data_IF_430194146806
#
_entry.id   IF_430194146806
#
_cell.length_a   1.000
_cell.length_b   1.000
_cell.length_c   1.000
_cell.angle_alpha   90.00
_cell.angle_beta   90.00
_cell.angle_gamma   90.00
#
_symmetry.space_group_name_H-M   'P 1'
#
loop_
_entity.id
_entity.type
_entity.pdbx_description
1 polymer ?
#
# COMPACT_ATOMS: atom_id res chain seq x y z
N UNK A 1 -15.60 -21.37 12.60
CA UNK A 1 -15.99 -21.03 11.49
C UNK A 1 -16.37 -22.06 10.46
N UNK A 2 -17.39 -22.13 10.02
CA UNK A 2 -17.43 -23.11 8.92
C UNK A 2 -18.35 -22.24 7.95
N UNK A 3 -17.49 -22.31 6.96
CA UNK A 3 -17.32 -21.77 5.56
C UNK A 3 -19.12 -22.90 4.60
N UNK A 4 -20.22 -21.95 4.01
CA UNK A 4 -21.47 -22.46 4.01
C UNK A 4 -20.30 -23.89 2.64
N UNK A 5 -21.27 -24.60 2.41
CA UNK A 5 -20.56 -25.69 1.51
C UNK A 5 -21.76 -25.55 0.06
N UNK A 6 -21.10 -26.00 -0.51
CA UNK A 6 -22.42 -26.14 -1.94
C UNK A 6 -23.18 -27.61 -1.43
N UNK A 7 -24.00 -28.53 -2.35
CA UNK A 7 -24.44 -29.69 -1.84
C UNK A 7 -23.19 -30.61 -2.43
N UNK A 8 -22.15 -30.12 -3.72
CA UNK A 8 -21.35 -30.98 -3.94
C UNK A 8 -19.69 -30.49 -2.97
N UNK A 9 -20.32 -30.37 -1.69
CA UNK A 9 -19.27 -30.06 -0.60
C UNK A 9 -17.78 -29.12 -1.30
N UNK A 10 -18.02 -28.03 -2.00
CA UNK A 10 -17.32 -26.90 -2.07
C UNK A 10 -17.56 -25.56 -1.59
N UNK A 11 -17.17 -25.14 -0.89
CA UNK A 11 -16.98 -23.95 0.20
C UNK A 11 -17.41 -22.37 -0.39
N UNK A 12 -18.17 -22.15 -0.44
CA UNK A 12 -19.14 -20.82 -0.87
C UNK A 12 -18.19 -19.71 0.50
N UNK A 13 -17.89 -18.97 -0.32
CA UNK A 13 -17.23 -17.31 0.29
C UNK A 13 -17.82 -16.18 -0.24
N UNK A 14 -18.75 -15.88 0.51
CA UNK A 14 -19.42 -14.19 0.28
C UNK A 14 -18.53 -13.45 0.12
N UNK A 15 -19.05 -12.21 -0.75
CA UNK A 15 -18.15 -10.80 -0.94
C UNK A 15 -17.15 -10.40 -0.10
N UNK A 16 -17.79 -10.39 1.26
CA UNK A 16 -17.24 -10.51 2.80
C UNK A 16 -15.97 -11.03 2.63
N UNK A 17 -15.39 -11.90 2.32
CA UNK A 17 -14.65 -12.88 2.50
C UNK A 17 -13.08 -12.44 1.92
N UNK A 18 -14.06 -11.85 1.07
CA UNK A 18 -12.58 -10.75 0.33
C UNK A 18 -12.21 -10.04 1.68
N UNK A 19 -12.77 -8.74 1.45
CA UNK A 19 -12.45 -7.96 2.63
C UNK A 19 -11.51 -8.58 3.82
N UNK A 20 -12.05 -10.00 4.38
CA UNK A 20 -11.41 -10.51 5.28
C UNK A 20 -9.88 -10.71 4.78
N UNK A 21 -9.89 -11.25 3.74
CA UNK A 21 -8.56 -11.92 2.84
C UNK A 21 -7.56 -10.78 2.52
N UNK A 22 -7.95 -9.43 1.85
CA UNK A 22 -7.39 -8.16 2.14
C UNK A 22 -6.49 -7.77 3.59
N UNK A 23 -7.19 -8.22 4.36
CA UNK A 23 -7.20 -7.43 5.79
C UNK A 23 -5.86 -8.59 5.98
N UNK A 24 -6.11 -9.85 5.87
CA UNK A 24 -5.11 -11.12 6.41
C UNK A 24 -3.65 -11.25 5.53
N UNK A 25 -3.54 -10.55 4.01
CA UNK A 25 -2.93 -10.03 3.21
C UNK A 25 -1.79 -8.96 4.04
N UNK A 26 -2.69 -7.70 4.09
CA UNK A 26 -1.91 -6.81 4.99
C UNK A 26 -1.52 -7.03 5.74
N UNK A 27 -2.11 -7.85 7.27
CA UNK A 27 -1.31 -8.04 8.25
C UNK A 27 0.05 -9.12 7.70
N UNK A 28 0.07 -9.55 7.05
CA UNK A 28 1.22 -11.14 7.16
C UNK A 28 2.18 -10.16 6.02
N UNK A 29 2.16 -8.90 5.82
CA UNK A 29 2.66 -7.95 5.20
C UNK A 29 3.28 -7.25 6.48
N UNK A 30 3.07 -7.33 7.40
CA UNK A 30 3.77 -6.74 8.21
C UNK A 30 4.50 -7.51 9.21
N UNK A 31 4.70 -8.53 9.04
CA UNK A 31 5.30 -9.76 9.45
C UNK A 31 4.80 -10.43 11.12
N UNK A 32 3.37 -10.35 11.13
CA UNK A 32 2.35 -10.74 12.35
C UNK A 32 2.79 -11.93 12.03
N UNK A 33 2.34 -13.01 13.39
CA UNK A 33 2.14 -14.42 13.41
C UNK A 33 0.90 -15.07 13.25
N UNK A 34 0.48 -15.69 12.77
CA UNK A 34 -1.14 -16.25 12.46
C UNK A 34 -1.90 -16.18 13.96
N UNK A 35 -1.10 -16.24 15.14
CA UNK A 35 -1.77 -16.09 16.27
C UNK A 35 -2.09 -14.68 16.32
N UNK A 36 -1.47 -13.95 15.77
CA UNK A 36 -1.56 -12.12 15.90
C UNK A 36 -2.68 -11.46 14.82
N UNK A 37 -2.49 -11.93 13.70
CA UNK A 37 -3.58 -11.91 12.72
C UNK A 37 -5.15 -12.14 13.23
N UNK A 38 -4.74 -13.60 13.67
CA UNK A 38 -6.60 -13.79 14.49
C UNK A 38 -7.10 -13.02 15.18
N UNK A 39 -6.12 -12.48 16.15
CA UNK A 39 -7.10 -11.62 17.61
C UNK A 39 -7.08 -10.37 16.50
N UNK A 40 -6.28 -9.93 15.85
CA UNK A 40 -6.91 -8.70 14.77
C UNK A 40 -8.06 -9.01 14.08
N UNK A 41 -8.05 -10.27 13.50
CA UNK A 41 -9.84 -10.28 12.70
C UNK A 41 -10.38 -10.45 13.78
N UNK A 42 -10.41 -11.20 14.89
CA UNK A 42 -11.77 -11.31 15.53
C UNK A 42 -12.09 -9.62 16.35
N UNK A 43 -11.04 -9.05 16.83
CA UNK A 43 -11.14 -7.54 16.96
C UNK A 43 -12.39 -6.66 15.70
N UNK A 44 -11.97 -7.68 14.61
CA UNK A 44 -12.34 -6.32 13.41
C UNK A 44 -14.28 -6.91 13.17
N UNK A 45 -14.19 -8.48 13.58
CA UNK A 45 -15.40 -8.86 13.18
C UNK A 45 -16.57 -8.66 14.52
N UNK A 46 -16.07 -8.46 15.89
CA UNK A 46 -16.51 -8.11 17.20
C UNK A 46 -17.06 -5.90 16.71
N UNK A 47 -16.84 -5.54 15.53
CA UNK A 47 -16.58 -4.10 15.65
C UNK A 47 -16.36 -3.33 16.62
N UNK A 48 -14.68 -3.70 16.90
CA UNK A 48 -13.57 -3.03 17.65
C UNK A 48 -13.11 -2.65 16.75
N UNK A 49 -12.82 -2.50 15.35
CA UNK A 49 -11.97 -1.73 14.36
C UNK A 49 -13.20 -1.93 13.46
N UNK A 50 -12.63 -0.29 13.96
CA UNK A 50 -14.36 0.17 12.13
C UNK A 50 -13.72 -0.29 10.87
N UNK A 51 -14.35 -0.57 9.75
CA UNK A 51 -14.36 -0.51 8.30
C UNK A 51 -12.93 0.03 7.69
N UNK A 52 -12.86 1.87 8.62
CA UNK A 52 -12.18 3.01 8.15
C UNK A 52 -10.57 2.81 8.51
N UNK A 53 -10.70 2.11 9.35
CA UNK A 53 -9.09 1.88 9.79
C UNK A 53 -8.26 0.44 8.75
N UNK A 54 -9.12 -0.40 8.37
CA UNK A 54 -8.61 -1.94 7.49
C UNK A 54 -8.18 -0.88 6.17
N UNK A 55 -9.24 0.02 5.78
CA UNK A 55 -9.18 0.88 4.20
C UNK A 55 -8.02 1.88 5.05
N UNK A 56 -7.64 2.12 5.42
CA UNK A 56 -6.58 3.24 5.47
C UNK A 56 -5.30 2.65 5.80
N UNK A 57 -5.04 1.19 6.45
CA UNK A 57 -3.87 0.61 6.73
C UNK A 57 -3.80 0.17 5.00
N UNK A 58 -4.62 -0.72 4.40
CA UNK A 58 -4.70 -0.85 3.07
C UNK A 58 -4.49 0.30 2.11
N UNK A 59 -4.75 1.48 2.37
CA UNK A 59 -4.31 2.68 1.52
C UNK A 59 -3.26 2.61 1.64
N UNK A 60 -2.50 2.85 2.89
CA UNK A 60 -0.92 3.21 3.06
C UNK A 60 -0.40 2.01 2.75
N UNK A 61 -0.53 0.84 2.48
CA UNK A 61 0.53 -0.52 1.92
C UNK A 61 0.35 -0.04 0.54
N UNK A 62 -0.15 0.27 0.04
CA UNK A 62 -0.33 0.54 -1.35
C UNK A 62 0.40 1.47 -2.09
N UNK A 63 0.20 3.07 -1.34
CA UNK A 63 1.44 3.97 -1.32
C UNK A 63 2.66 3.76 -1.03
N UNK A 64 3.18 2.90 -0.14
CA UNK A 64 3.95 2.09 0.33
C UNK A 64 4.79 1.00 -1.25
N UNK A 65 4.20 0.80 -1.73
CA UNK A 65 4.45 -0.12 -2.79
C UNK A 65 4.63 0.88 -4.17
N UNK A 66 3.51 2.09 -4.54
CA UNK A 66 4.34 2.97 -5.01
C UNK A 66 5.11 3.82 -4.76
N UNK A 67 5.79 3.89 -3.94
CA UNK A 67 6.56 4.80 -3.26
C UNK A 67 8.31 3.77 -3.70
N UNK A 68 8.32 2.90 -3.73
CA UNK A 68 9.07 1.88 -3.76
C UNK A 68 9.58 1.00 -5.04
N UNK A 69 8.37 1.35 -5.68
CA UNK A 69 8.38 1.31 -7.37
C UNK A 69 8.69 2.61 -8.16
N UNK A 70 8.48 3.65 -7.57
CA UNK A 70 8.91 4.83 -8.13
C UNK A 70 10.83 5.43 -7.81
N UNK A 71 11.43 4.79 -6.72
CA UNK A 71 12.19 4.85 -6.25
C UNK A 71 13.20 3.97 -7.33
N UNK A 72 12.83 2.92 -7.22
CA UNK A 72 13.67 1.72 -8.48
C UNK A 72 13.60 2.56 -9.87
N UNK A 73 12.15 3.31 -10.49
CA UNK A 73 12.38 4.13 -11.62
C UNK A 73 13.12 5.22 -12.16
N UNK A 74 13.48 5.90 -10.74
CA UNK A 74 14.29 7.03 -10.05
C UNK A 74 15.67 6.41 -10.41
N UNK A 75 16.11 5.40 -9.88
CA UNK A 75 17.50 4.96 -9.66
C UNK A 75 17.92 4.47 -10.89
N UNK A 76 17.00 4.17 -11.92
CA UNK A 76 17.04 3.71 -13.36
C UNK A 76 17.21 4.78 -14.48
N UNK A 77 16.65 5.67 -14.13
CA UNK A 77 16.42 7.31 -15.01
C UNK A 77 17.52 7.34 -14.38
N UNK A 78 18.65 7.66 -13.22
CA UNK A 78 19.74 8.24 -12.65
C UNK A 78 20.66 7.82 -13.47
N UNK A 79 20.69 6.43 -13.69
CA UNK A 79 21.89 5.68 -14.37
C UNK A 79 22.02 6.06 -15.94
N UNK A 80 20.38 6.12 -16.65
CA UNK A 80 20.81 6.57 -17.87
C UNK A 80 20.90 8.18 -18.17
N UNK A 81 20.69 8.88 -17.08
CA UNK A 81 21.10 10.60 -16.98
C UNK A 81 23.08 10.42 -17.03
N UNK A 82 23.68 9.52 -16.65
CA UNK A 82 24.80 9.65 -16.39
C UNK A 82 25.39 8.99 -17.81
N UNK A 83 24.44 8.61 -18.43
CA UNK A 83 25.42 8.72 -19.89
C UNK A 83 25.12 9.23 -21.35
N UNK A 84 23.85 10.52 -20.66
CA UNK A 84 23.24 11.71 -21.64
C UNK A 84 24.15 12.85 -21.38
N UNK A 85 24.35 13.99 -22.88
CA UNK A 85 25.17 15.07 -22.55
C UNK A 85 24.41 15.76 -21.63
N UNK A 86 25.06 17.08 -21.23
CA UNK A 86 24.96 17.82 -20.37
C UNK A 86 23.42 18.69 -20.78
N UNK A 87 23.18 18.97 -21.84
CA UNK A 87 21.90 19.63 -22.12
C UNK A 87 20.78 18.84 -22.37
N UNK A 88 21.04 17.38 -22.81
CA UNK A 88 19.64 16.59 -22.52
C UNK A 88 19.45 15.99 -21.29
N UNK A 89 20.53 15.82 -19.99
CA UNK A 89 20.31 15.80 -18.70
C UNK A 89 19.58 17.04 -18.20
N UNK A 90 19.95 18.31 -18.29
CA UNK A 90 19.18 19.35 -17.85
C UNK A 90 17.78 19.85 -18.58
N UNK A 91 17.34 18.95 -19.32
CA UNK A 91 15.79 19.53 -19.62
C UNK A 91 15.09 18.16 -19.04
N UNK A 92 16.03 16.75 -19.16
CA UNK A 92 15.11 15.92 -18.03
C UNK A 92 14.87 16.19 -16.71
N UNK A 93 15.93 16.78 -16.09
CA UNK A 93 15.91 17.04 -14.69
C UNK A 93 14.85 18.49 -14.42
N UNK A 94 14.78 19.39 -15.15
CA UNK A 94 13.90 20.28 -14.98
C UNK A 94 12.40 19.88 -15.06
N UNK A 95 12.31 18.71 -15.95
CA UNK A 95 10.83 17.97 -16.54
C UNK A 95 10.62 17.21 -15.32
N UNK A 96 11.72 16.58 -14.51
CA UNK A 96 11.21 16.10 -13.47
C UNK A 96 11.26 16.55 -11.98
N UNK A 97 11.89 18.04 -11.90
CA UNK A 97 11.47 18.46 -10.85
C UNK A 97 10.34 19.30 -10.42
N UNK A 98 9.28 19.57 -11.86
CA UNK A 98 8.26 21.07 -11.46
C UNK A 98 7.08 19.45 -11.14
N UNK A 99 7.06 18.05 -11.03
CA UNK A 99 6.09 17.20 -10.71
C UNK A 99 7.04 16.70 -8.81
N UNK A 100 8.18 16.30 -9.08
CA UNK A 100 8.46 15.85 -8.42
C UNK A 100 8.51 16.90 -6.85
N UNK A 101 8.68 18.34 -6.79
CA UNK A 101 8.41 18.89 -5.89
C UNK A 101 7.17 19.01 -5.60
N UNK A 102 6.39 19.52 -6.39
CA UNK A 102 4.81 18.98 -5.40
C UNK A 102 4.74 17.81 -5.08
N UNK A 103 5.03 16.51 -5.15
CA UNK A 103 4.98 15.05 -4.59
C UNK A 103 5.35 14.96 -3.36
N UNK A 104 7.07 15.47 -3.42
CA UNK A 104 8.09 15.91 -2.50
C UNK A 104 6.83 16.88 -1.02
N UNK A 105 6.37 17.84 -1.88
CA UNK A 105 5.67 18.93 -0.49
C UNK A 105 4.36 17.97 -0.32
N UNK A 106 3.50 17.52 -0.49
CA UNK A 106 2.76 16.17 -0.25
C UNK A 106 2.59 15.33 0.62
N UNK A 107 4.12 15.04 -0.14
CA UNK A 107 5.04 13.28 1.26
C UNK A 107 5.11 14.36 2.45
N UNK A 108 5.37 15.81 2.37
CA UNK A 108 6.37 16.26 3.66
C UNK A 108 5.06 16.63 5.02
N UNK A 109 3.60 17.13 4.25
CA UNK A 109 2.74 17.38 4.62
C UNK A 109 2.33 16.05 5.12
N UNK A 110 2.02 14.66 4.89
CA UNK A 110 1.66 13.54 5.48
C UNK A 110 2.49 13.03 6.62
N UNK A 111 3.72 13.90 6.32
CA UNK A 111 4.71 13.07 7.34
C UNK A 111 5.21 14.00 8.21
N UNK A 112 4.68 15.57 8.15
CA UNK A 112 5.33 16.77 9.10
C UNK A 112 3.83 17.42 9.18
N UNK A 113 3.56 17.77 10.44
CA UNK A 113 3.00 18.53 10.32
C UNK A 113 1.04 18.85 9.87
N UNK A 114 0.74 17.27 9.17
CA UNK A 114 -0.47 17.54 9.91
C UNK A 114 -1.63 16.57 10.93
N UNK A 115 -2.11 17.84 11.54
CA UNK A 115 -3.24 17.18 12.28
C UNK A 115 -3.90 16.28 12.28
N UNK A 116 -3.61 15.06 12.07
CA UNK A 116 -4.82 13.98 11.93
C UNK A 116 -5.46 13.62 13.31
#
# INVERSE_FOLDING_TARGET
MSAERSEANYRLYPEETIDRLRLIECLKRQKLTLEEIRERIVQWQDGEMTKDVVDVVQSVQEIQGEMRNLEQRVRELTLHLRTMDERQARLVAKQLSLQGSSLLHTLMLLLGDAPF
#
